data_IF_795391147270
#
_entry.id   IF_795391147270
#
_cell.length_a   1.000
_cell.length_b   1.000
_cell.length_c   1.000
_cell.angle_alpha   90.00
_cell.angle_beta   90.00
_cell.angle_gamma   90.00
#
_symmetry.space_group_name_H-M   'P 1'
#
loop_
_entity.id
_entity.type
_entity.pdbx_description
1 polymer ?
#
# COMPACT_ATOMS: atom_id res chain seq x y z
N UNK A 1 11.49 19.34 -5.56
CA UNK A 1 10.54 19.00 -6.83
C UNK A 1 9.67 18.06 -6.55
N UNK A 2 8.25 17.98 -6.96
CA UNK A 2 7.74 16.76 -7.38
C UNK A 2 8.10 16.03 -8.82
N UNK A 3 8.12 14.78 -8.55
CA UNK A 3 8.69 13.66 -10.01
C UNK A 3 7.12 13.73 -10.67
N UNK A 4 7.15 13.22 -12.14
CA UNK A 4 6.55 13.09 -12.99
C UNK A 4 4.98 12.10 -12.47
N UNK A 5 5.28 11.63 -11.65
CA UNK A 5 4.20 10.41 -11.58
C UNK A 5 3.88 10.20 -9.67
N UNK A 6 4.37 11.78 -9.14
CA UNK A 6 4.05 11.71 -7.46
C UNK A 6 3.00 11.85 -6.91
N UNK A 7 1.46 12.08 -7.99
CA UNK A 7 0.11 12.11 -7.91
C UNK A 7 -0.28 10.80 -8.21
N UNK A 8 0.53 9.83 -8.44
CA UNK A 8 -0.33 8.27 -8.69
C UNK A 8 0.48 7.53 -7.43
N UNK A 9 1.76 8.16 -7.54
CA UNK A 9 2.44 7.44 -6.18
C UNK A 9 1.71 8.00 -4.66
N UNK A 10 1.41 8.92 -4.32
CA UNK A 10 0.54 10.18 -3.49
C UNK A 10 -1.07 9.20 -3.55
N UNK A 11 -1.40 8.60 -4.26
CA UNK A 11 -3.11 8.29 -4.68
C UNK A 11 -2.79 6.80 -4.05
N UNK A 12 -1.45 5.63 -4.64
CA UNK A 12 -1.42 4.54 -4.01
C UNK A 12 -0.91 4.84 -2.56
N UNK A 13 0.03 6.14 -1.88
CA UNK A 13 -0.09 5.99 -0.53
C UNK A 13 -1.73 5.74 -0.22
N UNK A 14 -2.52 6.49 -0.40
CA UNK A 14 -3.81 6.59 0.43
C UNK A 14 -4.38 5.16 0.36
N UNK A 15 -4.34 4.89 -1.06
CA UNK A 15 -5.28 3.32 -1.27
C UNK A 15 -4.36 2.24 -0.53
N UNK A 16 -3.25 2.30 0.32
CA UNK A 16 -2.15 1.51 1.08
C UNK A 16 -2.71 1.64 2.91
N UNK A 17 -2.77 3.32 2.92
CA UNK A 17 -3.87 3.44 4.43
C UNK A 17 -5.35 2.51 4.79
N UNK A 18 -5.84 2.75 3.43
CA UNK A 18 -7.17 2.65 3.69
C UNK A 18 -7.34 1.06 3.86
N UNK A 19 -6.03 0.33 3.08
CA UNK A 19 -5.94 -1.39 3.44
C UNK A 19 -5.60 -1.70 4.35
N UNK A 20 -4.70 -1.13 4.78
CA UNK A 20 -4.30 -0.88 6.24
C UNK A 20 -5.32 -0.95 7.62
N UNK A 21 -6.18 0.37 6.98
CA UNK A 21 -7.60 0.49 8.28
C UNK A 21 -8.33 -0.34 8.22
N UNK A 22 -8.86 -1.31 7.01
CA UNK A 22 -9.92 -2.28 6.69
C UNK A 22 -8.83 -3.66 7.54
N UNK A 23 -8.07 -3.76 7.05
CA UNK A 23 -7.37 -5.06 8.05
C UNK A 23 -7.56 -4.84 9.67
N UNK A 24 -7.16 -3.51 10.12
CA UNK A 24 -7.13 -3.66 11.57
C UNK A 24 -8.88 -3.53 12.06
N UNK A 25 -9.58 -2.95 10.91
CA UNK A 25 -11.36 -3.33 11.36
C UNK A 25 -11.36 -4.58 11.20
N UNK A 26 -11.36 -5.41 10.33
CA UNK A 26 -11.30 -7.18 10.20
C UNK A 26 -10.67 -7.76 11.18
N UNK A 27 -9.61 -7.95 11.49
CA UNK A 27 -8.47 -8.40 12.47
C UNK A 27 -9.34 -8.00 14.56
N UNK A 28 -9.95 -6.79 14.34
CA UNK A 28 -10.64 -6.30 15.38
C UNK A 28 -11.99 -6.79 15.77
N UNK A 29 -13.17 -7.03 14.51
CA UNK A 29 -13.89 -8.27 14.67
C UNK A 29 -14.03 -9.59 14.98
N UNK A 30 -12.71 -10.17 14.09
CA UNK A 30 -12.34 -11.27 14.56
C UNK A 30 -12.04 -11.53 15.85
N UNK A 31 -10.90 -10.86 16.82
CA UNK A 31 -10.91 -10.75 17.98
C UNK A 31 -12.20 -10.47 18.84
N UNK A 32 -13.24 -9.52 18.66
CA UNK A 32 -14.14 -9.59 19.20
C UNK A 32 -15.46 -11.26 18.92
N UNK A 33 -15.43 -11.36 17.95
CA UNK A 33 -15.76 -12.91 17.64
C UNK A 33 -15.56 -13.69 18.32
N UNK A 34 -14.16 -13.59 18.71
CA UNK A 34 -13.37 -14.68 19.29
C UNK A 34 -13.11 -16.04 17.95
N UNK A 35 -13.04 -15.72 16.55
CA UNK A 35 -12.47 -16.34 15.78
C UNK A 35 -11.20 -16.27 15.60
N UNK A 36 -10.62 -17.12 14.78
CA UNK A 36 -9.26 -17.12 14.28
C UNK A 36 -8.72 -16.17 13.22
N UNK A 37 -7.58 -15.64 12.51
CA UNK A 37 -7.11 -14.95 11.75
C UNK A 37 -8.02 -14.66 10.38
N UNK A 38 -8.79 -13.70 9.72
CA UNK A 38 -9.73 -14.33 8.86
C UNK A 38 -8.77 -14.40 7.40
N UNK A 39 -9.42 -14.86 6.12
CA UNK A 39 -8.84 -15.12 5.28
C UNK A 39 -8.33 -13.99 4.63
N UNK A 40 -9.46 -13.19 4.89
CA UNK A 40 -8.94 -11.76 4.02
C UNK A 40 -8.04 -10.78 4.06
N UNK A 41 -7.69 -10.88 5.49
CA UNK A 41 -6.31 -9.93 5.88
C UNK A 41 -5.29 -10.37 5.26
N UNK A 42 -4.92 -11.57 4.77
CA UNK A 42 -3.80 -12.05 3.78
C UNK A 42 -4.01 -11.52 2.71
N UNK A 43 -5.09 -11.66 2.28
CA UNK A 43 -5.82 -10.99 0.84
C UNK A 43 -5.14 -9.36 0.99
N UNK A 44 -5.69 -8.68 1.77
CA UNK A 44 -5.21 -7.11 2.24
C UNK A 44 -3.80 -6.91 2.58
N UNK A 45 -3.22 -8.00 3.14
CA UNK A 45 -1.42 -7.60 3.25
C UNK A 45 -0.62 -7.81 2.05
N UNK A 46 -1.39 -8.78 1.47
CA UNK A 46 -0.84 -8.84 -0.30
C UNK A 46 -1.32 -7.91 -0.88
N UNK A 47 -2.26 -7.02 -0.83
CA UNK A 47 -2.41 -6.26 -2.21
C UNK A 47 -1.80 -4.88 -1.69
N UNK A 48 -1.68 -4.76 -0.39
CA UNK A 48 -0.72 -3.44 -0.13
C UNK A 48 0.34 -3.51 -0.04
N UNK A 49 1.23 -4.73 -0.17
CA UNK A 49 2.44 -4.87 -0.30
C UNK A 49 2.70 -4.75 -1.79
N UNK A 50 1.74 -5.24 -3.10
CA UNK A 50 1.82 -4.97 -4.21
C UNK A 50 1.58 -3.27 -4.37
N UNK A 51 0.74 -2.68 -3.64
CA UNK A 51 0.89 -1.21 -3.60
C UNK A 51 1.93 -0.11 -3.93
N UNK A 52 2.50 -0.85 -1.99
CA UNK A 52 3.89 0.16 -1.89
C UNK A 52 5.10 0.09 -2.88
N UNK A 53 5.54 -1.66 -3.20
CA UNK A 53 5.87 -1.88 -4.79
C UNK A 53 5.90 -0.92 -5.43
N UNK A 54 4.52 -0.24 -6.14
CA UNK A 54 4.36 0.64 -7.02
C UNK A 54 4.71 1.97 -6.97
N UNK A 55 3.98 2.02 -5.99
CA UNK A 55 4.69 3.54 -5.52
C UNK A 55 6.09 3.81 -5.39
N UNK A 56 6.95 2.77 -4.61
CA UNK A 56 8.50 3.05 -4.78
C UNK A 56 8.75 3.07 -6.23
N UNK A 57 8.56 2.25 -7.29
CA UNK A 57 8.99 2.02 -8.43
C UNK A 57 8.60 3.62 -9.69
N UNK A 58 6.98 4.46 -8.72
CA UNK A 58 6.93 5.76 -9.17
C UNK A 58 7.86 7.03 -9.10
N UNK A 59 8.26 6.37 -7.71
CA UNK A 59 8.88 7.58 -6.66
C UNK A 59 10.27 7.36 -6.94
N UNK A 60 11.18 6.25 -7.41
CA UNK A 60 12.13 5.86 -7.92
C UNK A 60 12.70 6.28 -9.21
N UNK A 61 11.97 6.53 -10.40
CA UNK A 61 12.14 7.50 -11.56
C UNK A 61 12.70 8.55 -11.63
N UNK A 62 13.15 8.93 -10.22
CA UNK A 62 13.50 10.20 -9.88
C UNK A 62 14.89 10.24 -10.06
N UNK A 63 15.96 8.82 -9.38
CA UNK A 63 17.48 8.49 -9.57
C UNK A 63 17.30 8.03 -11.31
N UNK A 64 16.85 7.54 -12.03
CA UNK A 64 17.16 6.60 -13.01
C UNK A 64 17.57 8.17 -14.09
N UNK A 65 16.32 9.05 -14.21
CA UNK A 65 16.55 10.49 -14.78
C UNK A 65 17.75 11.28 -14.23
N UNK A 66 17.86 11.42 -12.96
CA UNK A 66 19.20 12.24 -12.60
C UNK A 66 20.17 11.28 -13.33
N UNK A 67 20.82 10.34 -13.79
CA UNK A 67 22.10 9.74 -14.32
C UNK A 67 22.02 9.31 -15.18
N UNK A 68 20.99 9.75 -16.57
CA UNK A 68 20.84 9.25 -17.81
C UNK A 68 20.73 10.59 -18.56
N UNK A 69 21.56 11.27 -18.82
CA UNK A 69 21.94 11.82 -20.13
C UNK A 69 23.67 12.86 -19.52
#
# INVERSE_FOLDING_TARGET
MSGRYDDLADQLAEVAAALDERAFELLRSAAREGTGRPDDDKRLMQARRAIEKAERLLRDDREISADGI
#
